data_IF_511284221122
#
_entry.id   IF_511284221122
#
_cell.length_a   1.000
_cell.length_b   1.000
_cell.length_c   1.000
_cell.angle_alpha   90.00
_cell.angle_beta   90.00
_cell.angle_gamma   90.00
#
_symmetry.space_group_name_H-M   'P 1'
#
loop_
_entity.id
_entity.type
_entity.pdbx_description
1 polymer ?
#
# COMPACT_ATOMS: atom_id res chain seq x y z
N UNK A 1 -54.44 31.99 -14.13
CA UNK A 1 -53.38 32.42 -14.05
C UNK A 1 -52.98 31.04 -12.83
N UNK A 2 -52.78 30.05 -13.31
CA UNK A 2 -53.10 28.87 -12.82
C UNK A 2 -51.38 28.79 -12.41
N UNK A 3 -51.69 28.82 -11.27
CA UNK A 3 -50.04 28.98 -10.45
C UNK A 3 -50.32 27.28 -9.74
N UNK A 4 -50.09 26.57 -10.25
CA UNK A 4 -50.15 24.85 -9.79
C UNK A 4 -48.41 24.66 -9.48
N UNK A 5 -47.90 25.25 -8.28
CA UNK A 5 -46.63 24.91 -8.28
C UNK A 5 -46.70 23.62 -7.43
N UNK A 6 -45.64 23.38 -8.39
CA UNK A 6 -45.22 21.85 -8.23
C UNK A 6 -44.40 21.77 -7.26
N UNK A 7 -44.97 21.23 -6.11
CA UNK A 7 -44.92 20.94 -4.61
C UNK A 7 -43.35 20.38 -4.49
N UNK A 8 -42.71 19.29 -5.55
CA UNK A 8 -41.78 18.53 -5.97
C UNK A 8 -40.33 19.64 -6.25
N UNK A 9 -41.04 20.10 -7.13
CA UNK A 9 -39.74 21.28 -7.05
C UNK A 9 -39.56 22.80 -6.31
N UNK A 10 -40.59 22.81 -5.39
CA UNK A 10 -40.49 23.06 -4.24
C UNK A 10 -39.48 22.55 -3.27
N UNK A 11 -40.23 21.48 -2.97
CA UNK A 11 -38.80 20.68 -1.97
C UNK A 11 -37.62 20.11 -2.24
N UNK A 12 -37.63 20.48 -4.04
CA UNK A 12 -35.96 20.19 -4.60
C UNK A 12 -35.35 21.71 -4.02
N UNK A 13 -35.79 22.64 -4.55
CA UNK A 13 -34.99 23.47 -4.34
C UNK A 13 -34.79 24.15 -2.53
N UNK A 14 -35.72 24.08 -1.74
CA UNK A 14 -35.72 24.06 -0.48
C UNK A 14 -34.32 23.22 0.01
N UNK A 15 -34.50 22.07 -0.56
CA UNK A 15 -33.10 20.71 -0.37
C UNK A 15 -31.80 21.10 -0.97
N UNK A 16 -31.91 22.21 -1.67
CA UNK A 16 -30.70 22.54 -2.83
C UNK A 16 -29.99 23.95 -1.42
N UNK A 17 -31.04 25.12 -1.28
CA UNK A 17 -30.66 25.73 -0.45
C UNK A 17 -30.27 25.27 1.21
N UNK A 18 -30.73 24.11 1.43
CA UNK A 18 -30.21 23.51 2.77
C UNK A 18 -28.62 22.94 2.31
N UNK A 19 -28.40 22.38 1.76
CA UNK A 19 -27.47 21.64 1.19
C UNK A 19 -26.21 22.28 0.80
N UNK A 20 -26.25 23.80 0.33
CA UNK A 20 -25.55 24.77 -0.18
C UNK A 20 -25.25 25.96 1.19
N UNK A 21 -26.36 25.71 2.10
CA UNK A 21 -25.71 26.26 3.51
C UNK A 21 -24.72 25.23 4.34
N UNK A 22 -25.29 24.34 4.31
CA UNK A 22 -24.45 23.12 5.60
C UNK A 22 -22.81 23.61 4.68
N UNK A 23 -23.13 23.36 3.22
CA UNK A 23 -21.93 23.34 2.90
C UNK A 23 -20.65 25.12 3.03
N UNK A 24 -21.70 26.00 3.32
CA UNK A 24 -21.06 26.67 3.21
C UNK A 24 -20.72 27.58 5.00
N UNK A 25 -21.83 26.75 5.93
CA UNK A 25 -21.18 26.39 7.26
C UNK A 25 -20.17 26.00 7.76
N UNK A 26 -19.71 24.56 7.00
CA UNK A 26 -18.48 24.09 6.93
C UNK A 26 -17.37 24.88 6.36
N UNK A 27 -17.84 25.67 5.15
CA UNK A 27 -16.23 25.88 4.60
C UNK A 27 -15.85 26.99 5.53
N UNK A 28 -16.78 28.26 6.38
CA UNK A 28 -16.54 29.00 6.99
C UNK A 28 -16.11 28.42 8.86
N UNK A 29 -16.54 27.32 9.11
CA UNK A 29 -15.89 26.67 10.23
C UNK A 29 -14.44 26.05 9.97
N UNK A 30 -13.86 25.28 8.58
CA UNK A 30 -12.58 25.42 8.14
C UNK A 30 -11.92 26.81 8.44
N UNK A 31 -12.17 27.63 7.28
CA UNK A 31 -11.92 28.79 6.69
C UNK A 31 -11.57 29.65 7.89
N UNK A 32 -12.10 29.73 9.50
CA UNK A 32 -11.95 30.29 10.50
C UNK A 32 -10.89 29.63 11.47
N UNK A 33 -10.60 28.67 11.07
CA UNK A 33 -9.47 28.02 11.19
C UNK A 33 -7.77 28.74 10.96
N UNK A 34 -6.82 29.40 11.63
CA UNK A 34 -5.83 30.21 11.20
C UNK A 34 -4.68 29.74 11.86
N UNK A 35 -4.27 28.51 12.16
CA UNK A 35 -3.63 27.85 12.57
C UNK A 35 -3.79 26.05 11.99
N UNK A 36 -2.20 25.89 11.21
CA UNK A 36 -2.37 24.31 11.27
C UNK A 36 -2.64 23.27 12.13
N UNK A 37 -2.31 23.25 13.82
CA UNK A 37 -2.97 22.71 14.97
C UNK A 37 -4.67 22.99 14.76
N UNK A 38 -5.30 23.77 15.20
CA UNK A 38 -6.30 24.20 14.68
C UNK A 38 -7.09 23.70 13.82
N UNK A 39 -6.95 23.47 12.42
CA UNK A 39 -7.22 23.75 10.97
C UNK A 39 -7.73 21.75 11.19
N UNK A 40 -6.36 20.77 11.33
CA UNK A 40 -6.39 19.47 11.21
C UNK A 40 -7.28 19.12 12.38
N UNK A 41 -7.18 19.49 13.62
CA UNK A 41 -7.93 19.40 14.90
C UNK A 41 -9.71 19.59 14.72
N UNK A 42 -10.20 19.81 13.22
CA UNK A 42 -11.66 20.20 13.20
C UNK A 42 -11.61 19.22 12.26
N UNK A 43 -12.92 18.69 12.15
CA UNK A 43 -13.28 17.68 11.33
C UNK A 43 -13.71 18.00 9.80
N UNK A 44 -13.15 16.94 9.06
CA UNK A 44 -13.50 17.15 7.81
C UNK A 44 -12.56 18.49 6.87
N UNK A 45 -11.78 19.10 7.54
CA UNK A 45 -10.74 20.04 7.34
C UNK A 45 -9.33 19.91 7.25
N UNK A 46 -8.60 20.56 6.00
CA UNK A 46 -7.13 20.28 5.89
C UNK A 46 -6.42 21.41 5.56
N UNK A 47 -5.31 21.47 5.92
CA UNK A 47 -4.08 22.55 6.06
C UNK A 47 -3.09 22.63 4.91
N UNK A 48 -3.41 24.17 4.31
CA UNK A 48 -2.41 24.07 2.78
C UNK A 48 -1.68 25.13 3.15
N UNK A 49 -0.37 24.86 3.24
CA UNK A 49 0.61 25.51 4.18
C UNK A 49 1.47 26.77 3.50
N UNK A 50 0.86 26.80 1.59
CA UNK A 50 1.52 27.83 1.11
C UNK A 50 0.53 28.74 1.21
N UNK A 51 -0.44 28.49 1.31
CA UNK A 51 -1.65 29.45 1.09
C UNK A 51 -1.96 30.24 2.75
N UNK A 52 -1.39 29.21 3.25
CA UNK A 52 -1.66 29.53 4.92
C UNK A 52 -3.51 29.47 5.46
N UNK A 53 -4.06 28.40 4.72
CA UNK A 53 -5.44 28.36 4.36
C UNK A 53 -5.74 27.15 5.15
N UNK A 54 -6.66 27.15 5.84
CA UNK A 54 -7.57 26.14 5.94
C UNK A 54 -8.94 25.63 5.10
N UNK A 55 -9.07 24.64 5.07
CA UNK A 55 -9.80 24.37 3.41
C UNK A 55 -10.84 23.39 4.17
N UNK A 56 -12.13 22.86 3.76
CA UNK A 56 -12.76 22.10 3.76
C UNK A 56 -12.40 20.73 2.76
N UNK A 57 -12.46 19.75 3.66
CA UNK A 57 -11.84 18.15 2.49
C UNK A 57 -13.19 17.23 3.17
N UNK A 58 -14.17 16.99 2.60
CA UNK A 58 -14.99 15.60 2.71
C UNK A 58 -14.05 14.25 1.97
N UNK A 59 -13.20 14.08 2.45
CA UNK A 59 -12.46 13.33 1.30
C UNK A 59 -12.26 12.01 2.75
N UNK A 60 -12.62 11.13 2.80
CA UNK A 60 -12.10 9.86 3.79
C UNK A 60 -11.54 9.01 2.72
N UNK A 61 -9.74 8.70 3.39
CA UNK A 61 -9.27 9.44 4.19
C UNK A 61 -8.82 9.97 3.61
N UNK A 62 -8.71 11.56 4.48
CA UNK A 62 -7.79 12.73 4.26
C UNK A 62 -6.38 13.03 3.35
N UNK A 63 -5.74 12.06 4.01
CA UNK A 63 -4.59 11.93 3.59
C UNK A 63 -3.96 11.58 2.60
N UNK A 64 -5.19 10.98 1.61
CA UNK A 64 -5.58 10.40 0.45
C UNK A 64 -5.60 11.60 -0.86
N UNK A 65 -6.39 12.59 -0.17
CA UNK A 65 -7.50 13.37 -0.72
C UNK A 65 -6.38 14.40 -1.97
N UNK A 66 -4.91 14.38 -1.96
CA UNK A 66 -4.11 14.59 -3.02
C UNK A 66 -4.18 14.11 -4.57
N UNK A 67 -4.27 12.43 -3.99
CA UNK A 67 -4.35 11.60 -5.20
C UNK A 67 -5.30 11.82 -5.91
N UNK A 68 -6.52 11.93 -5.51
CA UNK A 68 -7.65 12.12 -6.53
C UNK A 68 -8.41 13.35 -6.51
N UNK A 69 -7.99 14.32 -5.85
CA UNK A 69 -8.76 15.60 -5.99
C UNK A 69 -6.95 16.69 -5.94
N UNK A 70 -7.34 17.36 -7.41
CA UNK A 70 -6.02 18.36 -7.17
C UNK A 70 -6.91 19.51 -7.28
N UNK A 71 -8.05 19.78 -6.88
CA UNK A 71 -8.58 21.43 -6.82
C UNK A 71 -8.79 21.45 -4.97
N UNK A 72 -7.84 20.54 -3.67
CA UNK A 72 -7.81 20.62 -2.49
C UNK A 72 -7.32 22.25 -2.23
N UNK A 73 -6.18 22.51 -2.43
CA UNK A 73 -5.25 23.48 -2.53
C UNK A 73 -5.97 24.50 -3.40
N UNK A 74 -6.04 26.02 -3.65
CA UNK A 74 -6.14 26.97 -4.42
C UNK A 74 -4.63 26.79 -5.46
N UNK A 75 -3.50 25.87 -4.96
CA UNK A 75 -2.58 26.64 -5.83
C UNK A 75 -2.12 24.59 -6.01
N UNK A 76 -2.07 24.02 -7.31
CA UNK A 76 -1.94 22.67 -7.89
C UNK A 76 -0.58 21.98 -7.43
N UNK A 77 0.63 22.86 -6.96
CA UNK A 77 1.74 22.72 -6.40
C UNK A 77 1.37 22.19 -5.19
N UNK A 78 0.95 22.97 -4.30
CA UNK A 78 0.29 22.56 -2.50
C UNK A 78 -0.12 21.10 -2.22
N UNK A 79 -0.89 20.47 -3.34
CA UNK A 79 -1.57 19.91 -2.90
C UNK A 79 -0.23 18.70 -2.58
N UNK A 80 0.64 18.43 -2.62
CA UNK A 80 1.17 17.56 -2.17
C UNK A 80 2.09 18.01 -0.99
N UNK A 81 1.84 18.91 -0.19
CA UNK A 81 2.41 19.75 0.64
C UNK A 81 1.26 19.79 2.07
N UNK A 82 -0.63 19.18 1.41
CA UNK A 82 -1.60 18.85 2.30
C UNK A 82 -0.79 18.23 3.57
N UNK A 83 -1.42 19.09 4.79
CA UNK A 83 -1.20 18.84 5.85
C UNK A 83 -2.61 18.48 6.65
N UNK A 84 -2.35 16.83 7.08
CA UNK A 84 -3.74 16.20 7.33
C UNK A 84 -3.76 15.74 8.28
N UNK A 85 -4.98 15.41 9.46
CA UNK A 85 -4.96 14.78 11.12
C UNK A 85 -4.39 13.55 11.43
N UNK A 86 -3.92 12.57 10.76
CA UNK A 86 -2.92 11.64 11.17
C UNK A 86 -1.65 12.09 11.36
N UNK A 87 -1.40 13.07 10.41
CA UNK A 87 0.50 13.25 10.42
C UNK A 87 0.48 14.37 11.11
N UNK A 88 -0.30 14.89 11.37
CA UNK A 88 -0.10 16.68 12.14
C UNK A 88 0.44 17.55 11.40
N UNK A 89 1.09 19.05 11.69
CA UNK A 89 1.55 20.06 11.06
C UNK A 89 2.81 19.58 10.70
N UNK A 90 3.89 18.73 11.07
CA UNK A 90 5.36 18.62 10.23
C UNK A 90 5.29 17.75 9.30
N UNK A 91 4.59 16.96 8.97
CA UNK A 91 4.73 16.06 7.80
C UNK A 91 3.76 16.31 7.06
N UNK A 92 4.37 16.23 5.54
CA UNK A 92 3.56 16.21 4.71
C UNK A 92 3.05 15.16 3.87
N UNK A 93 1.94 15.28 3.29
CA UNK A 93 1.45 14.09 2.69
C UNK A 93 2.88 13.29 1.53
N UNK A 94 3.69 14.02 1.00
CA UNK A 94 4.63 13.50 0.43
C UNK A 94 5.85 12.63 1.31
N UNK A 95 6.44 13.07 2.82
CA UNK A 95 7.06 12.46 3.47
C UNK A 95 6.16 11.43 3.75
N UNK A 96 5.05 11.11 3.87
CA UNK A 96 4.64 10.27 4.28
C UNK A 96 4.06 9.07 3.63
N UNK A 97 4.08 9.42 1.82
CA UNK A 97 4.46 9.07 0.82
C UNK A 97 5.71 8.11 0.40
N UNK A 98 6.49 8.49 0.66
CA UNK A 98 8.36 8.58 0.45
C UNK A 98 8.57 7.50 1.89
N UNK A 99 7.87 7.52 3.18
CA UNK A 99 8.05 6.87 4.03
C UNK A 99 7.56 5.36 3.74
N UNK A 100 6.32 5.17 3.66
CA UNK A 100 5.55 4.37 3.11
C UNK A 100 5.81 3.41 2.33
N UNK A 101 6.00 4.50 0.88
CA UNK A 101 7.02 3.35 0.03
C UNK A 101 8.50 2.85 0.23
N UNK A 102 9.21 3.41 1.12
CA UNK A 102 10.35 2.86 1.29
C UNK A 102 10.27 2.00 2.40
N UNK A 103 9.54 1.76 3.14
CA UNK A 103 9.11 0.55 4.18
C UNK A 103 8.86 -0.71 3.01
N UNK A 104 7.85 -0.31 2.04
CA UNK A 104 7.41 -1.70 1.61
C UNK A 104 8.33 -1.53 0.73
N UNK A 105 9.52 -1.64 0.13
CA UNK A 105 10.35 -1.72 -0.58
C UNK A 105 11.40 -2.02 0.26
N UNK A 106 12.02 -1.82 1.23
CA UNK A 106 12.67 -2.29 1.91
C UNK A 106 12.21 -3.64 2.18
N UNK A 107 10.89 -4.14 3.01
CA UNK A 107 10.19 -5.35 3.65
C UNK A 107 10.35 -6.44 1.95
N UNK A 108 10.02 -6.19 0.87
CA UNK A 108 10.18 -6.63 -0.19
C UNK A 108 11.76 -7.17 -0.68
N UNK A 109 12.43 -6.23 -0.24
CA UNK A 109 13.94 -6.76 -0.19
C UNK A 109 14.85 -7.69 0.31
N UNK A 110 14.11 -7.67 1.42
CA UNK A 110 13.81 -8.33 2.99
C UNK A 110 13.54 -10.20 2.54
N UNK A 111 12.15 -9.71 2.16
CA UNK A 111 11.82 -11.06 2.06
C UNK A 111 12.10 -11.63 0.47
N UNK A 112 12.94 -11.13 -0.29
CA UNK A 112 13.18 -11.43 -1.44
C UNK A 112 14.79 -12.05 -1.05
N UNK A 113 15.69 -11.56 -0.13
CA UNK A 113 16.51 -12.34 -0.04
C UNK A 113 16.69 -13.40 0.76
N UNK A 114 15.75 -13.32 2.02
CA UNK A 114 15.18 -14.70 2.33
C UNK A 114 14.79 -15.37 1.66
N UNK A 115 13.89 -15.68 0.66
CA UNK A 115 13.74 -16.67 -0.49
C UNK A 115 14.66 -16.76 -0.75
N UNK A 116 15.83 -16.25 -1.90
CA UNK A 116 17.18 -16.23 -2.30
C UNK A 116 18.40 -17.15 -1.17
N UNK A 117 18.05 -16.77 0.33
CA UNK A 117 18.63 -17.81 0.68
C UNK A 117 18.22 -19.04 1.42
N UNK A 118 16.77 -19.39 1.09
CA UNK A 118 16.51 -20.37 1.40
C UNK A 118 16.55 -21.12 -0.26
N UNK A 119 16.43 -20.89 -1.23
CA UNK A 119 16.47 -21.42 -2.60
C UNK A 119 17.88 -21.87 -2.66
N UNK A 120 19.45 -21.64 -2.29
CA UNK A 120 20.48 -22.12 -2.02
C UNK A 120 20.41 -22.84 -1.06
N UNK A 121 20.33 -22.31 0.24
CA UNK A 121 19.82 -24.09 1.29
C UNK A 121 19.20 -25.24 1.01
N UNK A 122 17.94 -25.20 -0.08
CA UNK A 122 17.54 -26.42 -0.32
C UNK A 122 18.37 -26.52 -1.72
N UNK A 123 18.70 -25.92 -2.73
CA UNK A 123 20.43 -26.49 -3.80
C UNK A 123 21.50 -27.17 -2.97
N UNK A 124 21.68 -26.27 -1.86
CA UNK A 124 23.01 -26.84 -1.04
C UNK A 124 22.46 -27.96 -0.90
N UNK A 125 21.59 -28.22 0.27
CA UNK A 125 21.25 -29.65 0.54
C UNK A 125 20.93 -30.93 -0.55
N UNK A 126 20.02 -30.65 -1.28
CA UNK A 126 20.19 -31.36 -2.94
C UNK A 126 21.33 -31.80 -3.37
N UNK A 127 21.93 -31.29 -3.37
CA UNK A 127 23.55 -31.21 -4.37
C UNK A 127 24.28 -31.84 -3.37
N UNK A 128 24.44 -32.24 -2.49
CA UNK A 128 25.22 -33.06 -1.19
C UNK A 128 24.73 -34.26 -0.74
N UNK A 129 22.96 -34.41 -0.87
CA UNK A 129 22.56 -35.85 -0.87
C UNK A 129 22.74 -36.40 -2.28
N UNK A 130 23.03 -35.80 -3.69
CA UNK A 130 23.42 -36.02 -4.58
C UNK A 130 24.71 -36.77 -4.75
N UNK A 131 25.35 -35.92 -3.99
CA UNK A 131 27.07 -35.92 -4.35
C UNK A 131 27.22 -37.02 -3.16
N UNK A 132 26.58 -37.29 -1.79
CA UNK A 132 26.66 -38.51 -1.42
C UNK A 132 26.56 -39.37 -2.02
N UNK A 133 24.81 -39.93 -2.48
CA UNK A 133 24.75 -40.59 -3.12
C UNK A 133 25.55 -41.37 -4.12
N UNK A 134 26.14 -40.63 -5.32
CA UNK A 134 27.28 -40.54 -6.05
C UNK A 134 28.36 -41.51 -5.53
N UNK A 135 28.83 -40.67 -4.65
CA UNK A 135 30.18 -41.18 -4.12
C UNK A 135 29.71 -42.70 -3.51
N UNK A 136 28.65 -43.49 -2.18
CA UNK A 136 28.45 -44.12 -2.12
C UNK A 136 28.19 -45.28 -3.48
N UNK A 137 27.64 -44.86 -4.37
CA UNK A 137 27.45 -45.26 -5.32
C UNK A 137 29.02 -45.79 -6.41
N UNK A 138 29.91 -45.19 -6.26
CA UNK A 138 31.05 -45.24 -6.53
C UNK A 138 32.26 -46.14 -6.16
N UNK A 139 31.73 -46.25 -4.72
CA UNK A 139 32.86 -46.55 -3.40
C UNK A 139 32.04 -48.26 -3.09
N UNK A 140 30.61 -48.56 -3.80
CA UNK A 140 30.33 -49.75 -3.72
C UNK A 140 31.30 -50.77 -3.88
N UNK A 141 31.84 -51.84 -3.37
CA UNK A 141 32.83 -52.38 -3.70
C UNK A 141 32.20 -53.64 -4.62
N UNK A 142 32.34 -53.89 -5.56
CA UNK A 142 31.99 -55.41 -6.42
C UNK A 142 32.03 -56.40 -5.87
N UNK A 143 31.39 -56.24 -4.82
CA UNK A 143 31.95 -57.92 -3.74
C UNK A 143 30.48 -58.55 -3.58
N UNK A 144 30.04 -59.34 -4.59
CA UNK A 144 29.34 -59.89 -4.87
C UNK A 144 28.76 -60.39 -6.53
N UNK A 145 29.52 -60.68 -7.24
CA UNK A 145 28.95 -61.27 -8.65
C UNK A 145 29.91 -62.99 -9.04
N UNK A 146 30.10 -63.52 -7.34
CA UNK A 146 30.92 -64.78 -7.90
C UNK A 146 29.34 -65.96 -7.28
N UNK A 147 28.59 -66.38 -7.76
CA UNK A 147 27.66 -67.69 -7.69
C UNK A 147 27.40 -68.28 -9.24
N UNK A 148 27.98 -69.58 -8.82
CA UNK A 148 27.50 -70.70 -9.57
C UNK A 148 27.61 -70.53 -11.09
N UNK A 149 28.47 -70.72 -11.98
CA UNK A 149 27.75 -72.03 -13.04
C UNK A 149 28.75 -72.58 -13.25
N UNK A 150 29.51 -73.87 -13.43
CA UNK A 150 29.51 -75.13 -13.12
C UNK A 150 28.87 -76.01 -14.15
N UNK A 151 28.78 -77.15 -14.42
CA UNK A 151 29.91 -78.13 -14.71
C UNK A 151 30.33 -78.22 -16.31
N UNK A 152 31.23 -78.69 -16.42
CA UNK A 152 32.13 -79.21 -17.52
C UNK A 152 31.64 -80.47 -18.10
N UNK A 153 31.18 -80.43 -19.67
CA UNK A 153 31.17 -81.84 -20.11
C UNK A 153 31.30 -83.22 -19.96
N UNK A 154 30.45 -83.81 -20.24
CA UNK A 154 30.55 -85.43 -20.62
C UNK A 154 31.74 -85.82 -21.58
N UNK A 155 32.33 -86.36 -21.66
CA UNK A 155 33.25 -86.54 -22.94
C UNK A 155 34.50 -87.51 -22.99
N UNK A 156 34.23 -88.84 -22.71
CA UNK A 156 34.89 -90.41 -23.61
C UNK A 156 35.78 -90.63 -22.20
#
# INVERSE_FOLDING_TARGET
>A
MDASINLQAVEAARNNFTVARSDFEHFLRCWAQQDCNGCINTAECSWCPFSWACVPNKYEPAFLAPLYHDDVCPARAERWELRTRPFGCQASTYTVLSTGVAVAATLLAVLLLWLLGLALRHVRRRSRSARRQWFVATWAPDGQRGDETQPLLVGR
#
